data_IF_587322859912
#
_entry.id   IF_587322859912
#
_cell.length_a   1.000
_cell.length_b   1.000
_cell.length_c   1.000
_cell.angle_alpha   90.00
_cell.angle_beta   90.00
_cell.angle_gamma   90.00
#
_symmetry.space_group_name_H-M   'P 1'
#
loop_
_entity.id
_entity.type
_entity.pdbx_description
1 polymer ?
#
# COMPACT_ATOMS: atom_id res chain seq x y z
N UNK A 1 28.78 2.78 -15.55
CA UNK A 1 27.46 3.48 -15.22
C UNK A 1 27.78 4.93 -16.52
N UNK A 2 26.95 5.14 -17.39
CA UNK A 2 27.10 6.45 -17.95
C UNK A 2 26.34 7.41 -17.77
N UNK A 3 26.09 8.89 -18.05
CA UNK A 3 25.54 9.81 -17.55
C UNK A 3 24.63 9.82 -19.12
N UNK A 4 23.14 10.64 -19.36
CA UNK A 4 22.69 11.15 -20.27
C UNK A 4 22.50 12.52 -20.17
N UNK A 5 21.82 13.25 -21.24
CA UNK A 5 21.02 14.65 -20.88
C UNK A 5 19.92 14.63 -20.53
N UNK A 6 19.20 14.88 -19.18
CA UNK A 6 18.06 14.86 -18.81
C UNK A 6 16.86 15.84 -20.32
N UNK A 7 15.87 14.85 -20.87
CA UNK A 7 14.98 15.05 -21.43
C UNK A 7 13.88 16.19 -20.76
N UNK A 8 14.21 17.41 -20.87
CA UNK A 8 13.41 18.54 -20.01
C UNK A 8 12.01 19.09 -20.51
N UNK A 9 10.70 19.16 -20.49
CA UNK A 9 9.90 20.64 -20.74
C UNK A 9 9.10 21.11 -20.31
N UNK A 10 9.88 22.55 -20.30
CA UNK A 10 8.97 23.24 -19.33
C UNK A 10 7.60 23.60 -19.40
N UNK A 11 6.56 23.55 -18.69
CA UNK A 11 5.45 23.80 -18.43
C UNK A 11 5.73 25.14 -18.12
N UNK A 12 4.33 25.73 -19.09
CA UNK A 12 4.15 27.17 -18.71
C UNK A 12 3.30 27.58 -17.04
N UNK A 13 3.65 28.39 -16.35
CA UNK A 13 2.77 29.04 -15.18
C UNK A 13 1.08 28.66 -15.21
N UNK A 14 0.57 28.58 -16.00
CA UNK A 14 -1.00 28.10 -15.92
C UNK A 14 -0.86 26.56 -15.90
N UNK A 15 0.10 25.74 -16.85
CA UNK A 15 -0.13 24.31 -16.86
C UNK A 15 0.45 24.16 -15.56
N UNK A 16 0.97 24.65 -14.55
CA UNK A 16 1.70 24.25 -13.60
C UNK A 16 0.55 24.11 -12.56
N UNK A 17 -0.10 25.25 -12.61
CA UNK A 17 -1.38 25.84 -11.62
C UNK A 17 -2.36 24.79 -12.11
N UNK A 18 -2.46 24.72 -12.84
CA UNK A 18 -3.37 23.36 -13.35
C UNK A 18 -4.23 22.19 -13.02
N UNK A 19 -2.29 21.26 -13.38
CA UNK A 19 -1.94 19.52 -13.19
C UNK A 19 -2.12 19.76 -11.80
N UNK A 20 -0.99 20.67 -10.77
CA UNK A 20 -1.15 20.66 -9.71
C UNK A 20 -2.39 20.73 -9.07
N UNK A 21 -2.80 21.21 -9.38
CA UNK A 21 -4.49 21.22 -8.48
C UNK A 21 -5.69 20.36 -9.04
N UNK A 22 -5.72 19.70 -10.28
CA UNK A 22 -6.46 18.70 -10.66
C UNK A 22 -5.70 17.73 -10.04
N UNK A 23 -4.70 17.73 -9.78
CA UNK A 23 -3.82 15.75 -9.22
C UNK A 23 -4.60 16.00 -7.38
N UNK A 24 -4.18 17.60 -6.91
CA UNK A 24 -4.43 17.43 -5.64
C UNK A 24 -6.20 17.15 -5.42
N UNK A 25 -6.73 17.58 -6.34
CA UNK A 25 -8.10 17.35 -6.23
C UNK A 25 -9.05 15.73 -6.24
N UNK A 26 -7.86 14.86 -6.96
CA UNK A 26 -7.90 14.00 -7.79
C UNK A 26 -7.91 12.94 -6.39
N UNK A 27 -6.61 13.26 -5.78
CA UNK A 27 -6.10 12.81 -4.17
C UNK A 27 -6.60 13.24 -3.28
N UNK A 28 -7.42 14.33 -3.43
CA UNK A 28 -8.68 14.43 -2.21
C UNK A 28 -9.28 13.84 -2.05
N UNK A 29 -9.62 12.91 -3.08
CA UNK A 29 -11.02 12.07 -3.12
C UNK A 29 -10.17 10.78 -2.68
N UNK A 30 -9.14 10.47 -2.53
CA UNK A 30 -8.60 9.17 -1.86
C UNK A 30 -9.04 8.54 -0.57
N UNK A 31 -9.83 7.21 -0.06
CA UNK A 31 -10.43 7.24 0.99
C UNK A 31 -9.66 5.79 1.35
N UNK A 32 -9.56 4.92 2.40
CA UNK A 32 -9.71 3.78 3.03
C UNK A 32 -10.76 3.12 2.91
N UNK A 33 -10.90 1.86 1.97
CA UNK A 33 -12.08 1.35 1.54
C UNK A 33 -12.33 -0.01 2.41
N UNK A 34 -13.42 -0.68 2.82
CA UNK A 34 -13.68 -1.81 3.55
C UNK A 34 -14.46 -3.05 2.81
N UNK A 35 -15.22 -1.97 2.11
CA UNK A 35 -16.53 -2.71 1.20
C UNK A 35 -15.71 -2.79 -0.28
N UNK A 36 -15.72 -4.19 -0.30
CA UNK A 36 -15.26 -4.84 -1.81
C UNK A 36 -16.16 -5.24 -2.67
N UNK A 37 -16.36 -5.38 -3.76
CA UNK A 37 -16.95 -6.12 -4.78
C UNK A 37 -15.91 -7.04 -5.40
N UNK A 38 -16.46 -8.14 -5.42
CA UNK A 38 -15.67 -9.14 -6.01
C UNK A 38 -15.61 -9.44 -8.07
N UNK A 39 -15.38 -8.30 -8.36
CA UNK A 39 -15.59 -7.72 -9.85
C UNK A 39 -13.78 -7.81 -10.18
N UNK A 40 -13.72 -8.68 -10.89
CA UNK A 40 -12.21 -8.73 -11.40
C UNK A 40 -11.83 -7.80 -12.21
N UNK A 41 -10.19 -7.35 -11.92
CA UNK A 41 -9.47 -6.36 -12.46
C UNK A 41 -8.91 -6.46 -13.56
N UNK A 42 -8.44 -6.12 -13.92
CA UNK A 42 -7.58 -6.60 -16.02
C UNK A 42 -6.37 -6.81 -15.22
N UNK A 43 -5.70 -8.08 -15.74
CA UNK A 43 -4.11 -7.92 -15.46
C UNK A 43 -3.53 -6.78 -15.52
N UNK A 44 -3.65 -6.07 -16.86
CA UNK A 44 -2.75 -5.30 -17.49
C UNK A 44 -3.13 -3.96 -16.86
N UNK A 45 -4.10 -3.79 -16.05
CA UNK A 45 -4.07 -2.67 -14.64
C UNK A 45 -3.32 -2.69 -13.58
N UNK A 46 -3.10 -3.78 -13.39
CA UNK A 46 -2.28 -4.43 -11.77
C UNK A 46 -0.94 -4.32 -12.15
N UNK A 47 -0.79 -4.63 -13.40
CA UNK A 47 0.42 -4.55 -14.34
C UNK A 47 1.16 -2.59 -13.98
N UNK A 48 0.49 -2.28 -14.77
CA UNK A 48 0.77 -0.37 -14.98
C UNK A 48 0.54 -0.36 -13.27
N UNK A 49 0.02 -0.61 -12.31
CA UNK A 49 -0.36 -0.40 -10.93
C UNK A 49 1.23 -0.47 -10.46
N UNK A 50 1.81 -1.84 -10.39
CA UNK A 50 2.76 -1.98 -9.68
C UNK A 50 4.03 -1.41 -10.68
N UNK A 51 4.12 -1.33 -11.68
CA UNK A 51 5.30 -1.11 -12.76
C UNK A 51 5.63 0.65 -12.27
N UNK A 52 3.97 1.45 -11.68
CA UNK A 52 4.16 2.82 -11.43
C UNK A 52 4.67 2.81 -9.79
N UNK A 53 4.57 2.14 -8.99
CA UNK A 53 5.32 1.59 -7.89
C UNK A 53 6.70 1.51 -7.53
N UNK A 54 7.06 0.76 -8.65
CA UNK A 54 8.70 0.23 -9.20
C UNK A 54 9.00 1.41 -9.63
N UNK A 55 8.72 2.41 -10.13
CA UNK A 55 9.21 3.76 -10.83
C UNK A 55 9.77 4.70 -9.32
N UNK A 56 9.52 4.60 -8.32
CA UNK A 56 9.66 4.96 -7.33
C UNK A 56 11.44 5.20 -7.20
N UNK A 57 11.71 6.74 -6.42
CA UNK A 57 13.28 6.82 -5.80
C UNK A 57 13.63 5.63 -5.00
N UNK A 58 15.00 5.12 -4.79
CA UNK A 58 15.65 4.36 -3.88
C UNK A 58 17.44 4.53 -3.29
N UNK A 59 17.45 4.83 -2.01
CA UNK A 59 18.68 4.86 -1.59
C UNK A 59 19.54 4.05 -2.11
N UNK A 60 20.49 4.46 -2.98
CA UNK A 60 21.76 3.86 -4.01
C UNK A 60 21.06 3.27 -5.41
N UNK A 61 19.56 3.81 -5.81
CA UNK A 61 18.91 2.46 -6.68
C UNK A 61 18.90 1.50 -6.34
N UNK A 62 18.88 0.90 -5.11
CA UNK A 62 18.29 -0.28 -4.34
C UNK A 62 17.66 -1.27 -4.79
N UNK A 63 16.15 -0.45 -4.99
CA UNK A 63 14.58 -1.14 -5.08
C UNK A 63 14.21 -1.96 -4.52
N UNK A 64 14.80 -1.91 -2.68
CA UNK A 64 14.36 -2.81 -1.54
C UNK A 64 13.24 -3.22 -1.70
N UNK A 65 12.27 -3.58 -2.50
CA UNK A 65 11.13 -3.74 -2.60
C UNK A 65 10.82 -5.07 -2.95
N UNK A 66 9.62 -5.83 -3.04
CA UNK A 66 9.10 -6.72 -3.53
C UNK A 66 7.60 -7.29 -3.42
N UNK A 67 6.89 -7.34 -4.39
CA UNK A 67 5.36 -7.24 -4.68
C UNK A 67 4.88 -8.53 -4.95
N UNK A 68 4.26 -8.77 -4.33
CA UNK A 68 3.11 -10.28 -4.42
C UNK A 68 1.76 -10.01 -4.77
N UNK A 69 0.96 -10.27 -5.95
CA UNK A 69 -0.24 -10.04 -6.30
C UNK A 69 -0.97 -11.42 -6.08
N UNK A 70 -2.19 -11.71 -5.33
CA UNK A 70 -2.55 -12.79 -4.92
C UNK A 70 -3.86 -12.39 -5.42
N UNK A 71 -4.31 -13.13 -6.17
CA UNK A 71 -5.92 -13.56 -7.11
C UNK A 71 -6.68 -14.83 -6.63
N UNK A 72 -5.52 -15.99 -6.47
CA UNK A 72 -6.07 -17.12 -6.04
C UNK A 72 -6.65 -17.00 -4.42
N UNK A 73 -8.26 -17.55 -4.72
CA UNK A 73 -8.85 -17.65 -3.76
C UNK A 73 -8.91 -18.54 -2.34
N UNK A 74 -8.09 -19.88 -2.83
CA UNK A 74 -7.43 -20.52 -1.67
C UNK A 74 -6.34 -19.83 -0.82
N UNK A 75 -5.36 -19.46 -1.70
CA UNK A 75 -4.11 -18.22 -0.78
C UNK A 75 -4.83 -16.94 -0.35
N UNK A 76 -5.91 -16.33 -0.88
CA UNK A 76 -6.49 -15.11 -0.11
C UNK A 76 -7.88 -15.78 1.52
N UNK A 77 -7.77 -16.96 0.96
CA UNK A 77 -8.82 -17.61 2.47
C UNK A 77 -7.76 -17.75 3.84
N UNK A 78 -6.36 -18.50 3.63
CA UNK A 78 -5.23 -18.62 4.13
C UNK A 78 -4.98 -17.12 4.99
N UNK A 79 -4.47 -16.37 3.89
CA UNK A 79 -4.06 -15.26 4.17
C UNK A 79 -5.43 -14.44 5.37
N UNK A 80 -6.63 -14.37 4.84
CA UNK A 80 -7.27 -13.96 6.09
C UNK A 80 -7.45 -14.67 7.17
N UNK A 81 -7.34 -15.89 7.51
CA UNK A 81 -7.71 -16.71 8.35
C UNK A 81 -6.22 -16.37 9.53
N UNK A 82 -5.22 -16.19 8.82
CA UNK A 82 -3.83 -15.90 9.39
C UNK A 82 -4.02 -14.43 9.89
N UNK A 83 -4.48 -13.68 9.11
CA UNK A 83 -4.28 -11.92 9.65
C UNK A 83 -5.66 -11.91 10.64
N UNK A 84 -6.75 -12.80 10.11
CA UNK A 84 -7.59 -12.49 11.77
C UNK A 84 -7.25 -13.54 13.09
N UNK A 85 -6.48 -14.12 12.60
CA UNK A 85 -6.43 -14.96 14.07
C UNK A 85 -4.83 -13.74 15.12
N UNK A 86 -4.29 -12.98 13.70
CA UNK A 86 -3.22 -12.14 14.75
C UNK A 86 -4.07 -10.95 15.12
N UNK A 87 -5.30 -10.60 14.36
CA UNK A 87 -5.57 -9.57 14.88
C UNK A 87 -6.67 -9.44 15.75
N UNK A 88 -6.99 -10.98 16.07
CA UNK A 88 -7.95 -11.33 17.22
C UNK A 88 -6.86 -11.05 18.59
N UNK A 89 -6.12 -11.77 18.79
CA UNK A 89 -4.76 -11.37 19.39
C UNK A 89 -4.75 -10.15 20.03
N UNK A 90 -4.71 -9.13 18.77
CA UNK A 90 -4.00 -7.87 18.88
C UNK A 90 -5.20 -7.65 20.18
N UNK A 91 -6.88 -7.34 19.55
CA UNK A 91 -7.88 -6.63 20.10
C UNK A 91 -7.52 -6.93 21.43
N UNK A 92 -7.60 -8.56 21.95
CA UNK A 92 -8.30 -9.27 23.20
C UNK A 92 -6.77 -8.51 24.40
N UNK A 93 -5.70 -8.71 23.44
CA UNK A 93 -4.46 -8.98 24.45
C UNK A 93 -3.14 -7.61 24.47
N UNK A 94 -3.07 -7.09 23.41
CA UNK A 94 -1.79 -6.22 22.68
C UNK A 94 -2.58 -5.20 22.79
N UNK A 95 -3.67 -4.68 22.19
CA UNK A 95 -4.38 -3.15 22.09
C UNK A 95 -4.37 -2.30 23.50
N UNK A 96 -4.34 -1.42 23.72
CA UNK A 96 -4.71 -0.52 24.70
C UNK A 96 -5.86 0.20 24.69
N UNK A 97 -6.58 0.84 25.48
CA UNK A 97 -8.15 1.19 25.73
C UNK A 97 -7.79 2.48 24.69
N UNK A 98 -6.97 3.19 24.90
CA UNK A 98 -6.83 4.20 23.99
C UNK A 98 -6.77 3.79 22.37
N UNK A 99 -6.37 2.62 21.83
CA UNK A 99 -6.09 2.82 20.70
C UNK A 99 -7.03 1.50 20.29
N UNK A 100 -8.19 0.98 21.35
CA UNK A 100 -9.48 0.73 21.06
C UNK A 100 -10.21 1.86 20.69
N UNK A 101 -10.53 2.99 21.21
CA UNK A 101 -11.00 3.94 21.27
C UNK A 101 -10.54 4.53 19.77
N UNK A 102 -9.57 4.43 19.33
CA UNK A 102 -9.11 5.18 18.09
C UNK A 102 -9.95 4.31 16.93
N UNK A 103 -9.80 2.81 17.29
CA UNK A 103 -10.27 1.71 15.97
C UNK A 103 -11.99 1.95 15.99
N UNK A 104 -12.24 2.49 17.31
CA UNK A 104 -13.90 2.09 17.21
C UNK A 104 -14.80 3.75 16.70
N UNK A 105 -13.81 4.65 15.97
CA UNK A 105 -14.19 5.38 15.30
C UNK A 105 -14.04 4.89 13.50
N UNK A 106 -13.67 3.46 13.22
CA UNK A 106 -13.41 2.99 12.02
C UNK A 106 -14.90 1.98 12.14
N UNK A 107 -14.93 1.45 12.82
CA UNK A 107 -16.29 0.48 13.21
C UNK A 107 -15.57 -1.21 12.67
N UNK A 108 -14.47 -1.08 12.91
CA UNK A 108 -13.73 -2.24 12.45
C UNK A 108 -13.10 -3.16 13.67
N UNK A 109 -13.21 -4.11 13.52
CA UNK A 109 -12.86 -5.26 14.67
C UNK A 109 -11.78 -6.46 14.01
N UNK A 110 -11.19 -7.99 14.51
CA UNK A 110 -10.86 -8.48 14.44
C UNK A 110 -11.43 -9.24 12.91
N UNK A 111 -12.93 -9.08 12.30
CA UNK A 111 -12.73 -9.95 11.15
C UNK A 111 -12.41 -9.38 10.21
N UNK A 112 -12.26 -9.80 8.96
CA UNK A 112 -11.31 -9.10 7.57
C UNK A 112 -11.78 -9.95 6.74
N UNK A 113 -13.34 -9.87 6.39
CA UNK A 113 -13.63 -10.15 5.44
C UNK A 113 -13.35 -9.48 4.02
N UNK A 114 -12.93 -8.39 3.93
CA UNK A 114 -12.60 -7.87 2.46
C UNK A 114 -11.03 -8.63 1.98
N UNK A 115 -10.40 -9.51 2.96
CA UNK A 115 -9.34 -9.92 2.06
C UNK A 115 -9.71 -11.25 1.25
N UNK A 116 -10.59 -11.64 1.05
CA UNK A 116 -11.60 -12.93 0.46
C UNK A 116 -12.04 -12.36 -0.45
N UNK A 117 -12.81 -11.01 0.13
CA UNK A 117 -13.98 -10.42 -0.69
C UNK A 117 -13.06 -9.45 -2.66
N UNK A 118 -11.87 -8.65 -1.48
CA UNK A 118 -11.30 -8.32 -2.98
C UNK A 118 -10.90 -8.93 -4.00
N UNK A 119 -11.13 -8.21 -5.06
CA UNK A 119 -10.54 -9.31 -6.28
C UNK A 119 -8.51 -9.78 -6.24
N UNK A 120 -8.17 -8.81 -5.66
CA UNK A 120 -6.57 -8.59 -5.66
C UNK A 120 -6.27 -8.35 -4.14
N UNK A 121 -5.11 -8.49 -3.99
CA UNK A 121 -4.54 -8.61 -2.53
C UNK A 121 -3.14 -8.36 -3.15
N UNK A 122 -2.39 -7.12 -3.06
CA UNK A 122 -0.90 -6.63 -2.87
C UNK A 122 -0.29 -6.90 -1.94
N UNK A 123 0.63 -7.67 -1.78
CA UNK A 123 1.25 -7.46 -0.18
C UNK A 123 2.65 -7.02 -0.96
N UNK A 124 3.28 -5.83 -0.17
CA UNK A 124 4.43 -4.90 -0.64
C UNK A 124 5.63 -5.97 0.48
N UNK A 125 6.55 -6.31 0.18
CA UNK A 125 7.61 -6.89 0.98
C UNK A 125 8.95 -6.05 1.19
N UNK A 126 9.62 -6.00 2.15
CA UNK A 126 11.39 -4.73 2.32
C UNK A 126 12.14 -5.81 2.48
N UNK A 127 13.08 -5.67 1.47
CA UNK A 127 14.18 -6.45 1.05
C UNK A 127 15.80 -5.59 2.36
N UNK A 128 16.04 -6.67 3.21
CA UNK A 128 16.63 -6.06 4.18
C UNK A 128 18.42 -6.29 3.66
N UNK A 129 18.32 -7.22 2.90
CA UNK A 129 19.67 -7.00 1.96
C UNK A 129 19.69 -7.82 0.42
N UNK A 130 20.37 -7.64 -0.41
CA UNK A 130 20.34 -8.28 -1.50
C UNK A 130 21.17 -9.89 -1.94
N UNK A 131 20.35 -11.04 -2.17
CA UNK A 131 20.80 -12.31 -2.21
C UNK A 131 21.45 -12.58 -3.92
N UNK A 132 21.36 -11.96 -4.63
CA UNK A 132 21.30 -12.42 -6.09
C UNK A 132 23.10 -12.82 -6.46
N UNK A 133 23.83 -12.28 -5.13
CA UNK A 133 24.95 -12.85 -5.89
C UNK A 133 25.75 -13.74 -4.47
N UNK A 134 27.20 -14.50 -4.44
CA UNK A 134 27.57 -15.20 -3.83
C UNK A 134 27.71 -13.87 -1.70
N UNK A 135 27.59 -12.94 -1.93
CA UNK A 135 28.04 -12.24 -0.98
C UNK A 135 26.74 -11.13 -0.50
N UNK A 136 26.11 -11.40 1.04
CA UNK A 136 24.88 -10.53 1.30
C UNK A 136 25.43 -9.29 1.05
N UNK A 137 24.70 -8.38 0.24
CA UNK A 137 24.77 -6.76 0.10
C UNK A 137 23.59 -6.21 0.94
N UNK A 138 23.94 -4.72 1.84
CA UNK A 138 23.27 -4.98 2.83
C UNK A 138 22.49 -3.67 2.17
N UNK A 139 21.19 -3.62 1.92
CA UNK A 139 20.23 -2.12 1.31
C UNK A 139 20.32 -1.22 2.46
N UNK A 140 20.34 0.20 1.89
CA UNK A 140 20.16 1.28 2.19
C UNK A 140 18.64 2.13 2.41
N UNK A 141 18.25 2.59 3.69
CA UNK A 141 16.61 3.17 3.70
C UNK A 141 16.18 2.85 3.11
N UNK A 142 15.67 1.31 3.54
CA UNK A 142 14.75 0.56 3.47
C UNK A 142 13.23 0.97 3.56
N UNK A 143 13.17 0.99 4.89
CA UNK A 143 11.60 1.56 5.50
C UNK A 143 11.44 2.95 4.29
N UNK A 144 12.01 3.96 4.27
CA UNK A 144 11.92 5.16 3.33
C UNK A 144 11.35 4.98 2.25
N UNK A 145 12.19 4.12 1.21
CA UNK A 145 12.46 3.56 -0.09
C UNK A 145 11.01 3.03 -0.04
N UNK A 146 10.67 1.83 0.64
CA UNK A 146 9.56 1.22 0.36
C UNK A 146 8.23 1.95 0.75
N UNK A 147 8.66 2.90 1.63
CA UNK A 147 7.05 3.91 1.93
C UNK A 147 7.10 4.74 0.62
N UNK A 148 8.48 5.33 -0.18
CA UNK A 148 7.89 5.70 -1.07
C UNK A 148 7.31 4.65 -2.15
N UNK A 149 7.52 4.08 -2.77
CA UNK A 149 6.89 2.83 -4.01
C UNK A 149 5.46 2.77 -3.16
N UNK A 150 5.24 2.66 -1.57
CA UNK A 150 3.89 2.31 -1.63
C UNK A 150 3.10 3.30 -1.48
N UNK A 151 3.43 4.80 -1.23
CA UNK A 151 2.67 5.56 -1.86
C UNK A 151 2.94 5.92 -3.23
N UNK A 152 3.53 5.41 -4.13
CA UNK A 152 3.22 5.43 -5.63
C UNK A 152 2.30 4.52 -6.31
N UNK A 153 2.88 3.11 -5.19
CA UNK A 153 1.25 2.17 -5.27
C UNK A 153 0.03 2.75 -5.26
N UNK A 154 -0.11 3.34 -4.02
CA UNK A 154 -1.62 3.82 -3.84
C UNK A 154 -2.22 5.02 -4.47
N UNK A 155 -1.72 5.68 -5.24
CA UNK A 155 -1.80 6.93 -6.28
C UNK A 155 -2.08 6.23 -6.98
N UNK A 156 -1.38 5.11 -7.69
CA UNK A 156 -1.77 4.72 -8.89
C UNK A 156 -2.89 3.82 -8.81
N UNK A 157 -3.28 2.96 -7.76
CA UNK A 157 -4.55 2.22 -7.90
C UNK A 157 -5.86 3.64 -7.96
N UNK A 158 -5.23 4.40 -6.70
CA UNK A 158 -6.39 5.54 -6.95
C UNK A 158 -6.84 6.12 -8.59
N UNK A 159 -5.47 6.69 -9.29
CA UNK A 159 -6.00 7.26 -10.41
C UNK A 159 -6.16 5.92 -11.34
N UNK A 160 -6.09 4.70 -11.29
CA UNK A 160 -6.42 3.86 -11.89
C UNK A 160 -8.44 3.64 -11.66
N UNK A 161 -9.00 4.59 -10.52
CA UNK A 161 -10.57 4.21 -10.25
C UNK A 161 -10.56 2.95 -9.83
N UNK A 162 -9.77 2.80 -8.97
CA UNK A 162 -9.89 1.61 -7.88
C UNK A 162 -9.53 2.20 -6.64
N UNK A 163 -10.14 1.53 -5.50
CA UNK A 163 -10.16 1.43 -4.06
C UNK A 163 -9.24 0.76 -3.13
N UNK A 164 -8.79 0.84 -2.06
CA UNK A 164 -8.11 0.26 -1.25
C UNK A 164 -7.75 0.45 -0.18
N UNK A 165 -7.09 -0.50 0.95
CA UNK A 165 -6.68 -0.09 2.18
C UNK A 165 -5.53 -0.51 2.44
N UNK A 166 -4.70 0.25 3.52
CA UNK A 166 -3.70 0.01 3.84
C UNK A 166 -3.53 -0.72 5.31
N UNK A 167 -3.25 -2.45 5.21
CA UNK A 167 -3.73 -3.35 6.10
C UNK A 167 -2.20 -3.89 6.59
N UNK A 168 -2.49 -3.80 8.07
CA UNK A 168 -0.64 -4.26 8.65
C UNK A 168 -1.22 -5.15 9.90
N UNK A 169 -1.67 -5.87 9.91
CA UNK A 169 -2.29 -7.64 10.78
C UNK A 169 -0.53 -7.55 11.69
N UNK A 170 -0.20 -7.00 12.60
CA UNK A 170 1.00 -7.10 13.08
C UNK A 170 0.67 -8.53 13.98
N UNK A 171 1.86 -9.27 14.22
CA UNK A 171 3.06 -9.80 12.96
C UNK A 171 2.66 -10.08 12.02
N UNK A 172 3.24 -9.69 11.02
CA UNK A 172 3.04 -9.77 9.46
C UNK A 172 3.93 -11.46 8.68
N UNK A 173 4.48 -12.11 9.63
CA UNK A 173 5.69 -12.99 9.26
C UNK A 173 4.44 -14.04 8.81
N UNK A 174 3.24 -14.59 8.98
CA UNK A 174 2.37 -15.47 8.04
C UNK A 174 2.53 -14.78 6.62
N UNK A 175 2.68 -14.16 6.04
CA UNK A 175 2.33 -13.62 4.87
C UNK A 175 3.38 -14.03 4.38
N UNK A 176 4.94 -14.13 4.37
CA UNK A 176 6.43 -14.63 3.96
C UNK A 176 6.15 -16.17 4.25
N UNK A 177 5.48 -16.85 5.08
CA UNK A 177 5.24 -18.03 5.44
C UNK A 177 4.03 -18.70 4.06
N UNK A 178 3.28 -18.09 4.19
CA UNK A 178 2.07 -18.40 2.83
C UNK A 178 2.61 -18.31 1.87
N UNK A 179 3.05 -17.23 1.17
CA UNK A 179 3.80 -16.58 -0.26
C UNK A 179 5.26 -17.06 -0.34
N UNK A 180 5.59 -18.00 0.86
CA UNK A 180 6.88 -18.91 0.36
C UNK A 180 8.39 -17.77 0.29
N UNK A 181 7.89 -16.57 0.59
CA UNK A 181 9.06 -15.86 0.59
C UNK A 181 10.13 -15.51 1.27
N UNK A 182 11.67 -15.66 0.77
CA UNK A 182 12.92 -15.58 1.11
C UNK A 182 12.88 -15.05 2.68
N UNK A 183 13.63 -15.29 2.86
CA UNK A 183 14.24 -14.66 4.59
C UNK A 183 15.09 -13.65 4.54
N UNK A 184 15.18 -12.71 3.59
CA UNK A 184 15.33 -11.78 3.73
C UNK A 184 14.34 -10.36 3.27
N UNK A 185 13.35 -11.38 2.59
CA UNK A 185 11.56 -10.52 2.34
C UNK A 185 11.03 -9.94 3.96
N UNK A 186 10.91 -9.28 4.35
CA UNK A 186 9.53 -8.98 5.31
C UNK A 186 8.39 -8.12 4.89
N UNK A 187 7.41 -8.27 5.16
CA UNK A 187 6.31 -8.11 4.90
C UNK A 187 6.18 -6.40 5.57
N UNK A 188 5.64 -5.82 4.60
CA UNK A 188 5.41 -4.02 5.22
C UNK A 188 4.64 -3.82 4.62
N UNK A 189 3.27 -4.20 3.81
CA UNK A 189 2.58 -3.53 3.48
C UNK A 189 1.27 -4.96 3.02
N UNK A 190 -0.16 -5.26 3.49
CA UNK A 190 -0.75 -6.31 2.89
C UNK A 190 -1.84 -5.17 2.31
N UNK A 191 -2.35 -4.62 0.94
CA UNK A 191 -2.98 -3.81 0.45
C UNK A 191 -4.40 -4.68 -0.57
N UNK A 192 -5.57 -4.92 -0.02
CA UNK A 192 -6.64 -5.18 -0.74
C UNK A 192 -6.76 -4.36 -2.07
N UNK A 193 -7.24 -5.02 -2.83
CA UNK A 193 -7.38 -3.64 -4.15
C UNK A 193 -8.51 -4.23 -5.03
N UNK A 194 -9.66 -3.08 -5.61
CA UNK A 194 -11.02 -3.91 -6.20
C UNK A 194 -11.48 -2.51 -6.41
N UNK A 195 -12.70 -2.55 -6.72
CA UNK A 195 -14.14 -1.92 -6.82
C UNK A 195 -14.61 -1.61 -5.57
N UNK A 196 -15.13 -0.51 -5.07
CA UNK A 196 -16.28 -0.52 -3.73
C UNK A 196 -17.25 -1.14 -4.00
N UNK A 197 -17.57 -1.93 -2.95
CA UNK A 197 -19.15 -2.72 -2.85
C UNK A 197 -20.16 -1.67 -3.19
N UNK A 198 -21.59 -1.47 -3.64
CA UNK A 198 -22.43 -0.82 -3.82
C UNK A 198 -23.00 -0.53 -2.61
N UNK A 199 -23.12 1.07 -1.97
CA UNK A 199 -23.37 1.45 -0.80
C UNK A 199 -21.99 1.92 -0.15
N UNK A 200 -21.15 1.42 -0.06
CA UNK A 200 -19.79 1.51 0.47
C UNK A 200 -19.88 2.58 1.34
N UNK A 201 -19.92 2.74 2.38
CA UNK A 201 -19.05 4.11 3.26
C UNK A 201 -17.92 3.99 4.08
N UNK A 202 -17.48 5.21 4.17
CA UNK A 202 -16.70 5.60 4.28
C UNK A 202 -16.33 6.38 5.93
N UNK A 203 -15.67 6.31 6.75
CA UNK A 203 -15.89 7.48 8.07
C UNK A 203 -15.75 9.15 7.70
N UNK A 204 -16.03 9.87 8.13
CA UNK A 204 -16.29 11.29 7.82
C UNK A 204 -14.93 11.85 8.58
N UNK A 205 -13.56 11.65 7.95
CA UNK A 205 -12.21 11.96 8.65
C UNK A 205 -11.75 13.52 7.97
N UNK A 206 -11.46 14.55 9.25
CA UNK A 206 -10.89 15.31 8.73
C UNK A 206 -9.47 15.84 8.58
N UNK A 207 -8.78 15.79 7.78
CA UNK A 207 -7.27 16.32 7.65
C UNK A 207 -6.80 17.68 8.43
N UNK A 208 -5.77 17.59 8.62
CA UNK A 208 -5.49 18.75 9.29
C UNK A 208 -5.00 20.18 8.15
N UNK A 209 -5.34 21.52 8.71
CA UNK A 209 -5.33 22.16 7.44
C UNK A 209 -4.00 22.01 7.52
N UNK A 210 -3.43 23.14 5.73
CA UNK A 210 -2.37 23.25 5.74
C UNK A 210 -1.00 24.06 6.19
N UNK A 211 -1.61 25.08 7.11
CA UNK A 211 -1.66 25.83 7.93
C UNK A 211 -0.65 25.76 9.21
N UNK A 212 -1.86 24.41 9.55
CA UNK A 212 -1.20 23.72 10.69
C UNK A 212 -0.06 22.55 10.24
N UNK A 213 0.25 22.32 9.48
CA UNK A 213 0.91 21.68 8.78
C UNK A 213 2.89 22.07 8.55
N UNK A 214 2.48 23.24 7.28
CA UNK A 214 3.78 23.60 6.90
C UNK A 214 3.86 24.66 7.48
N UNK A 215 5.50 25.45 7.20
CA UNK A 215 6.13 26.17 7.73
C UNK A 215 6.66 26.49 6.06
N UNK A 216 6.51 27.67 6.10
CA UNK A 216 7.44 28.26 4.90
C UNK A 216 8.32 29.56 5.52
N UNK A 217 10.01 29.26 5.30
CA UNK A 217 10.91 29.88 5.52
C UNK A 217 11.24 31.14 4.48
#
# INVERSE_FOLDING_TARGET
>A
MGFHRLKYKKKTRQDMIDLSTQFMNVMATRRSVRGFSNEDIPDIVLENIIRTAMSAPSGANKEPWQFSVVKDKTVKKKIRKAAEAEEKKFYKERATEEWLKDLNKFETDWRKPFLEKAPALIVVFRQSYDSSGSLKRKNYYVGESVGIASGFLITAIHNAGLVSLTHTPSPMGFLEKILERPTNEKAFLLIPVGYPEPNTQVPMLKKRRYKDTVRIY
#
